data_IF_408334811931
#
_entry.id   IF_408334811931
#
_cell.length_a   1.000
_cell.length_b   1.000
_cell.length_c   1.000
_cell.angle_alpha   90.00
_cell.angle_beta   90.00
_cell.angle_gamma   90.00
#
_symmetry.space_group_name_H-M   'P 1'
#
loop_
_entity.id
_entity.type
_entity.pdbx_description
1 polymer ?
#
# COMPACT_ATOMS: atom_id res chain seq x y z
N UNK A 1 21.82 -8.01 -13.27
CA UNK A 1 20.59 -7.26 -12.40
C UNK A 1 21.13 -5.90 -11.90
N UNK A 2 20.03 -4.96 -12.04
CA UNK A 2 20.14 -3.43 -11.76
C UNK A 2 19.93 -3.32 -10.70
N UNK A 3 21.04 -2.80 -9.95
CA UNK A 3 20.87 -2.77 -8.28
C UNK A 3 20.31 -1.26 -8.17
N UNK A 4 18.98 -0.79 -7.40
CA UNK A 4 18.88 -0.01 -7.36
C UNK A 4 19.38 1.01 -6.08
N UNK A 5 20.02 2.42 -6.30
CA UNK A 5 20.66 3.09 -5.35
C UNK A 5 19.62 3.21 -4.38
N UNK A 6 20.31 3.41 -2.83
CA UNK A 6 19.55 3.76 -2.22
C UNK A 6 18.67 5.50 -2.05
N UNK A 7 18.26 5.93 -1.81
CA UNK A 7 17.43 6.98 -1.51
C UNK A 7 17.39 7.58 -0.48
N UNK A 8 18.44 7.98 0.49
CA UNK A 8 18.42 7.72 1.69
C UNK A 8 17.25 9.41 2.16
N UNK A 9 16.74 9.97 1.48
CA UNK A 9 16.12 11.19 1.58
C UNK A 9 15.18 11.45 0.87
N UNK A 10 14.35 10.42 0.41
CA UNK A 10 13.39 10.64 -0.62
C UNK A 10 12.02 10.05 0.16
N UNK A 11 11.42 11.18 0.48
CA UNK A 11 10.94 11.12 1.29
C UNK A 11 8.79 11.27 0.61
N UNK A 12 8.53 11.34 -0.09
CA UNK A 12 7.59 10.98 -1.08
C UNK A 12 7.84 10.34 -2.44
N UNK A 13 7.84 9.29 -2.84
CA UNK A 13 7.52 8.17 -3.98
C UNK A 13 5.95 8.06 -3.98
N UNK A 14 6.01 9.12 -6.06
CA UNK A 14 4.88 8.62 -6.69
C UNK A 14 5.10 7.99 -7.95
N UNK A 15 4.01 6.44 -8.20
CA UNK A 15 4.70 5.78 -8.92
C UNK A 15 3.61 5.79 -9.71
N UNK A 16 3.58 5.04 -10.81
CA UNK A 16 2.73 4.58 -11.81
C UNK A 16 1.98 2.84 -11.51
N UNK A 17 1.86 2.64 -12.78
CA UNK A 17 1.30 0.77 -12.16
C UNK A 17 2.61 0.38 -12.09
N UNK A 18 2.63 -0.60 -10.89
CA UNK A 18 4.01 -1.78 -11.08
C UNK A 18 3.77 -2.55 -10.29
N UNK A 19 4.89 -3.88 -10.44
CA UNK A 19 4.69 -5.08 -10.08
C UNK A 19 4.78 -4.67 -8.34
N UNK A 20 4.13 -5.87 -7.52
CA UNK A 20 4.42 -5.95 -6.26
C UNK A 20 5.97 -6.18 -5.84
N UNK A 21 7.08 -6.51 -6.72
CA UNK A 21 8.36 -6.79 -6.48
C UNK A 21 8.77 -5.53 -6.40
N UNK A 22 8.85 -4.57 -7.63
CA UNK A 22 9.57 -3.37 -7.69
C UNK A 22 8.72 -2.35 -6.90
N UNK A 23 7.74 -2.35 -6.49
CA UNK A 23 6.59 -1.91 -5.65
C UNK A 23 7.99 -1.84 -3.43
N UNK A 24 8.09 -3.13 -3.66
CA UNK A 24 8.59 -3.68 -2.56
C UNK A 24 9.87 -3.36 -2.32
N UNK A 25 10.62 -3.57 -4.07
CA UNK A 25 12.00 -3.44 -3.79
C UNK A 25 12.38 -1.78 -3.88
N UNK A 26 11.61 -0.85 -4.19
CA UNK A 26 11.64 0.64 -3.92
C UNK A 26 11.35 0.88 -2.41
N UNK A 27 10.32 0.18 -2.00
CA UNK A 27 10.06 0.60 -0.15
C UNK A 27 11.42 0.28 0.25
N UNK A 28 12.59 -0.41 0.29
CA UNK A 28 13.63 -1.11 0.53
C UNK A 28 14.71 0.00 0.51
N UNK A 29 14.50 0.28 -0.49
CA UNK A 29 16.22 1.63 -0.88
C UNK A 29 15.33 2.62 -0.64
N UNK A 30 13.97 2.94 0.02
CA UNK A 30 13.85 4.56 0.45
C UNK A 30 13.16 4.43 2.25
N UNK A 31 14.42 4.22 3.27
CA UNK A 31 14.14 4.11 4.03
C UNK A 31 13.45 5.37 5.24
N UNK A 32 13.39 6.09 4.84
CA UNK A 32 12.79 7.84 5.02
C UNK A 32 11.52 8.40 4.88
N UNK A 33 11.37 6.83 3.60
CA UNK A 33 9.69 7.34 2.82
C UNK A 33 8.69 7.71 3.80
N UNK A 34 7.99 8.88 3.33
CA UNK A 34 6.45 9.30 4.58
C UNK A 34 5.66 9.47 3.60
N UNK A 35 5.71 9.60 2.40
CA UNK A 35 4.08 9.26 1.37
C UNK A 35 4.59 8.41 0.40
N UNK A 36 3.58 7.63 0.14
CA UNK A 36 3.87 6.42 -0.83
C UNK A 36 2.79 6.87 -1.29
N UNK A 37 2.64 7.35 -2.89
CA UNK A 37 1.40 7.13 -3.94
C UNK A 37 1.77 6.56 -5.14
N UNK A 38 0.79 5.16 -5.46
CA UNK A 38 0.56 4.32 -6.40
C UNK A 38 -0.25 4.75 -7.46
N UNK A 39 -0.38 4.16 -8.52
CA UNK A 39 -1.61 4.29 -9.51
C UNK A 39 -1.92 2.98 -9.62
N UNK A 40 -1.30 2.10 -9.03
CA UNK A 40 -1.80 0.79 -9.33
C UNK A 40 -0.87 -0.41 -9.16
N UNK A 41 -1.15 -1.72 -8.83
CA UNK A 41 -0.50 -2.98 -8.70
C UNK A 41 -1.07 -4.19 -10.21
N UNK A 42 0.31 -4.34 -10.93
CA UNK A 42 -0.20 -5.40 -12.12
C UNK A 42 -0.49 -6.75 -11.63
N UNK A 43 1.14 -7.19 -11.04
CA UNK A 43 1.28 -8.56 -10.62
C UNK A 43 1.71 -8.58 -9.18
N UNK A 44 1.01 -9.34 -8.12
CA UNK A 44 0.91 -9.22 -7.04
C UNK A 44 1.35 -10.84 -6.71
N UNK A 45 2.42 -11.27 -6.51
CA UNK A 45 2.50 -12.51 -5.85
C UNK A 45 2.84 -12.47 -4.23
N UNK A 46 1.99 -13.20 -3.36
CA UNK A 46 1.46 -13.26 -1.97
C UNK A 46 2.63 -13.73 -1.81
N UNK A 47 3.24 -14.58 -1.77
CA UNK A 47 4.70 -15.19 -1.20
C UNK A 47 5.84 -14.36 -1.24
N UNK A 48 5.72 -12.78 -2.16
CA UNK A 48 6.48 -11.78 -1.90
C UNK A 48 6.59 -11.52 -0.12
N UNK A 49 5.28 -11.44 0.29
CA UNK A 49 4.96 -10.61 1.28
C UNK A 49 5.81 -11.44 2.63
N UNK A 50 5.21 -12.80 2.10
CA UNK A 50 5.83 -13.69 3.58
C UNK A 50 7.13 -13.55 3.59
N UNK A 51 7.94 -13.67 2.13
CA UNK A 51 9.55 -13.62 2.43
C UNK A 51 10.38 -12.45 2.18
N UNK A 52 9.29 -10.83 2.22
CA UNK A 52 10.19 -9.98 2.26
C UNK A 52 10.53 -9.58 3.68
N UNK A 53 11.38 -9.18 3.46
CA UNK A 53 12.23 -8.27 4.97
C UNK A 53 10.72 -7.02 4.80
N UNK A 54 10.47 -6.92 6.25
CA UNK A 54 9.65 -5.47 6.29
C UNK A 54 10.51 -4.08 6.30
N UNK A 55 9.95 -3.46 5.15
CA UNK A 55 10.62 -2.41 4.85
C UNK A 55 10.84 -1.26 5.67
N UNK A 56 12.45 -0.86 6.05
CA UNK A 56 12.59 0.38 7.27
C UNK A 56 11.34 1.22 7.42
N UNK A 57 11.33 1.59 6.60
CA UNK A 57 9.99 2.80 6.17
C UNK A 57 8.95 2.81 7.00
N UNK A 58 8.24 1.38 6.49
CA UNK A 58 7.37 0.84 7.30
C UNK A 58 6.90 0.95 9.06
N UNK A 59 8.04 1.04 9.44
CA UNK A 59 8.54 0.78 11.13
C UNK A 59 8.79 1.98 11.54
N UNK A 60 8.94 3.12 10.17
CA UNK A 60 9.93 4.65 11.58
C UNK A 60 9.35 5.61 10.65
N UNK A 61 8.82 5.46 9.39
CA UNK A 61 8.66 7.29 8.87
C UNK A 61 7.55 6.90 8.07
N UNK A 62 6.98 6.42 7.65
CA UNK A 62 5.69 5.96 6.50
C UNK A 62 4.42 5.98 7.10
N UNK A 63 3.83 7.58 6.50
CA UNK A 63 2.23 8.05 7.26
C UNK A 63 1.24 7.75 6.22
N UNK A 64 1.42 8.30 5.32
CA UNK A 64 0.61 7.86 4.01
C UNK A 64 0.56 6.88 3.11
N UNK A 65 -0.22 6.18 2.99
CA UNK A 65 -0.20 5.52 1.69
C UNK A 65 -1.51 5.42 0.85
N UNK A 66 -1.13 6.46 -0.63
CA UNK A 66 -2.56 6.12 -1.67
C UNK A 66 -2.55 5.13 -2.53
N UNK A 67 -3.44 4.51 -2.82
CA UNK A 67 -3.91 3.44 -3.23
C UNK A 67 -4.61 4.25 -4.38
N UNK A 68 -4.16 4.32 -5.29
CA UNK A 68 -4.56 4.91 -6.85
C UNK A 68 -5.93 3.82 -6.89
N UNK A 69 -6.19 3.94 -8.32
CA UNK A 69 -7.55 2.77 -8.95
C UNK A 69 -7.26 1.85 -8.55
N UNK A 70 -8.52 1.03 -7.70
CA UNK A 70 -8.51 -0.05 -6.46
C UNK A 70 -9.63 -0.75 -7.27
N UNK A 71 -9.73 -1.97 -7.96
CA UNK A 71 -10.72 -3.28 -8.19
C UNK A 71 -11.13 -3.48 -6.84
N UNK A 72 -11.29 -3.54 -5.92
CA UNK A 72 -11.62 -4.63 -4.78
C UNK A 72 -10.63 -6.21 -5.36
N UNK A 73 -9.95 -6.19 -5.62
CA UNK A 73 -9.03 -7.24 -5.54
C UNK A 73 -8.55 -8.01 -4.60
N UNK A 74 -8.11 -9.54 -4.37
CA UNK A 74 -7.81 -10.14 -3.41
C UNK A 74 -6.18 -9.53 -2.92
N UNK A 75 -5.24 -8.91 -4.19
CA UNK A 75 -4.24 -8.68 -4.26
C UNK A 75 -3.85 -7.29 -3.32
N UNK A 76 -4.41 -6.35 -4.25
CA UNK A 76 -5.19 -4.84 -3.45
C UNK A 76 -5.48 -5.26 -1.72
N UNK A 77 -6.02 -5.60 -1.26
CA UNK A 77 -6.48 -5.96 -0.13
C UNK A 77 -4.87 -6.94 0.47
N UNK A 78 -4.57 -7.86 0.49
CA UNK A 78 -3.49 -7.95 0.99
C UNK A 78 -2.01 -7.29 1.20
N UNK A 79 -2.22 -6.41 -0.08
CA UNK A 79 -1.04 -5.37 0.27
C UNK A 79 -1.87 -4.28 0.96
N UNK A 80 -3.08 -3.81 1.49
CA UNK A 80 -3.28 -2.65 2.33
C UNK A 80 -3.27 -3.17 3.49
N UNK A 81 -3.90 -4.93 3.88
CA UNK A 81 -3.07 -5.58 4.94
C UNK A 81 -1.73 -5.02 5.52
N UNK A 82 -1.09 -5.54 4.61
CA UNK A 82 0.02 -5.51 4.50
C UNK A 82 0.96 -3.89 5.33
N UNK A 83 0.33 -2.86 4.61
CA UNK A 83 0.80 -1.82 4.85
C UNK A 83 0.11 -1.03 6.21
N UNK A 84 -1.19 -1.70 6.47
CA UNK A 84 -1.39 -1.30 8.00
C UNK A 84 -0.85 -2.32 9.23
N UNK A 85 -0.69 -3.60 8.69
CA UNK A 85 0.08 -4.38 10.11
C UNK A 85 1.43 -3.89 10.37
N UNK A 86 2.30 -3.65 9.12
CA UNK A 86 4.01 -3.09 9.78
C UNK A 86 3.69 -1.40 9.34
N UNK A 87 2.77 -0.92 9.24
CA UNK A 87 2.69 0.67 9.13
C UNK A 87 2.58 1.05 10.58
N UNK A 88 3.52 1.09 11.61
CA UNK A 88 3.49 1.65 12.84
C UNK A 88 3.25 3.01 13.05
N UNK A 89 3.53 4.02 12.22
CA UNK A 89 3.26 5.70 11.99
C UNK A 89 2.62 5.51 10.89
N UNK A 90 1.81 5.01 10.72
CA UNK A 90 0.65 5.16 9.64
C UNK A 90 -0.32 5.78 9.64
N UNK A 91 -0.70 6.72 9.32
CA UNK A 91 -1.90 7.74 10.07
C UNK A 91 -2.83 7.57 9.05
N UNK A 92 -2.71 7.06 7.58
CA UNK A 92 -3.75 7.38 6.91
C UNK A 92 -3.15 6.58 5.48
N UNK A 93 -4.32 5.62 5.15
CA UNK A 93 -4.37 5.18 4.21
C UNK A 93 -5.78 5.22 2.95
N UNK A 94 -5.12 6.04 1.55
CA UNK A 94 -6.40 6.61 1.30
C UNK A 94 -6.39 5.71 0.02
N UNK A 95 -8.00 5.16 -0.81
CA UNK A 95 -8.29 4.19 -1.79
C UNK A 95 -8.99 4.99 -3.17
N UNK A 96 -8.84 5.07 -4.00
CA UNK A 96 -9.55 5.67 -5.20
C UNK A 96 -10.79 4.36 -5.83
N UNK A 97 -11.78 4.28 -5.26
CA UNK A 97 -12.30 3.00 -6.01
C UNK A 97 -12.69 3.27 -7.08
N UNK A 98 -13.30 2.10 -7.83
CA UNK A 98 -13.39 1.82 -9.33
C UNK A 98 -14.40 0.19 -9.59
N UNK A 99 -15.26 0.23 -9.66
CA UNK A 99 -15.93 -1.09 -9.73
C UNK A 99 -17.22 -1.24 -9.54
N UNK A 100 -17.84 -2.24 -9.37
CA UNK A 100 -19.68 -2.20 -8.70
C UNK A 100 -19.16 -2.27 -7.65
N UNK A 101 -20.77 -1.70 -7.11
CA UNK A 101 -20.90 -1.57 -5.31
C UNK A 101 -20.46 -2.66 -4.41
N UNK A 102 -21.42 -3.25 -4.76
CA UNK A 102 -20.92 -5.12 -4.47
C UNK A 102 -19.50 -5.69 -3.44
N UNK A 103 -18.38 -5.51 -4.78
CA UNK A 103 -17.12 -5.79 -4.81
C UNK A 103 -16.92 -4.69 -3.72
N UNK A 104 -16.62 -3.36 -3.81
CA UNK A 104 -16.20 -2.25 -3.17
C UNK A 104 -16.54 -2.15 -1.84
N UNK A 105 -18.19 -2.12 -1.61
CA UNK A 105 -18.52 -2.64 -0.15
C UNK A 105 -17.47 -4.19 0.49
N UNK A 106 -18.00 -5.37 -0.20
CA UNK A 106 -17.05 -6.50 0.35
C UNK A 106 -15.56 -6.06 1.03
N UNK A 107 -15.09 -5.42 -0.06
CA UNK A 107 -13.26 -4.44 -0.34
C UNK A 107 -13.09 -3.77 1.34
N UNK A 108 -14.03 -3.00 1.43
CA UNK A 108 -14.60 -1.55 2.69
C UNK A 108 -14.64 -2.79 3.76
N UNK A 109 -15.27 -3.72 3.66
CA UNK A 109 -15.97 -4.75 4.93
C UNK A 109 -14.19 -5.07 5.30
N UNK A 110 -13.64 -6.05 4.60
CA UNK A 110 -12.68 -6.77 4.91
C UNK A 110 -11.28 -5.77 5.30
N UNK A 111 -11.56 -4.43 4.91
CA UNK A 111 -10.10 -3.49 5.50
C UNK A 111 -10.57 -3.14 6.66
N UNK A 112 -11.82 -2.96 6.75
CA UNK A 112 -12.03 -2.46 8.57
C UNK A 112 -12.24 -3.60 9.58
N UNK A 113 -12.12 -4.90 8.81
CA UNK A 113 -12.34 -5.69 10.00
C UNK A 113 -10.42 -6.06 10.22
N UNK A 114 -9.33 -5.70 9.14
CA UNK A 114 -8.26 -5.43 9.74
C UNK A 114 -7.92 -4.44 10.43
N UNK A 115 -8.40 -3.55 10.34
CA UNK A 115 -8.23 -2.40 11.22
C UNK A 115 -8.62 -2.61 12.59
N UNK A 116 -9.35 -2.68 13.27
CA UNK A 116 -10.17 -3.42 14.51
C UNK A 116 -9.17 -4.45 15.01
N UNK A 117 -8.07 -4.97 14.73
CA UNK A 117 -6.84 -5.43 15.19
C UNK A 117 -5.50 -5.02 15.41
N UNK A 118 -5.16 -4.35 14.50
CA UNK A 118 -3.56 -4.10 14.08
C UNK A 118 -3.22 -2.04 13.68
N UNK A 119 -4.31 -1.66 13.51
CA UNK A 119 -4.09 -0.39 12.95
C UNK A 119 -4.74 1.07 13.27
N UNK A 120 -3.82 2.21 13.29
CA UNK A 120 -4.80 3.71 13.70
C UNK A 120 -4.99 3.72 12.59
N UNK A 121 -4.78 3.35 11.91
CA UNK A 121 -4.50 4.35 10.95
C UNK A 121 -6.02 4.48 10.28
N UNK A 122 -6.38 5.85 9.37
CA UNK A 122 -8.27 6.22 8.78
C UNK A 122 -7.23 5.84 7.36
N UNK A 123 -8.80 5.17 7.31
CA UNK A 123 -9.08 4.53 5.78
C UNK A 123 -9.85 5.63 5.14
N UNK A 124 -9.78 6.41 4.12
CA UNK A 124 -10.15 6.97 3.02
C UNK A 124 -10.43 6.46 1.74
N UNK A 125 -11.79 6.84 1.42
CA UNK A 125 -12.45 6.27 0.15
C UNK A 125 -12.66 6.92 -0.78
N UNK A 126 -12.30 7.19 -2.14
CA UNK A 126 -12.23 8.40 -2.97
C UNK A 126 -13.54 7.02 -4.10
N UNK A 127 -14.78 7.95 -4.55
CA UNK A 127 -15.23 7.02 -5.18
C UNK A 127 -15.05 7.70 -6.74
N UNK A 128 -14.68 6.95 -7.77
CA UNK A 128 -14.46 7.23 -9.22
C UNK A 128 -15.77 7.61 -10.00
N UNK A 129 -16.61 8.38 -10.07
CA UNK A 129 -17.86 8.47 -10.50
C UNK A 129 -17.80 8.92 -11.89
N UNK A 130 -17.90 8.00 -13.07
CA UNK A 130 -18.54 8.61 -14.55
C UNK A 130 -19.36 9.42 -14.85
#
# INVERSE_FOLDING_TARGET
MTVLPKFAMLSHLDVGIVSGEVLLGLLQKTPVLTILDFKGISEFNEELLNSAVVPDCLTSSLQVVKFGTVHGSENELRLAKFFMENGVVLERTSFSLYGKSTVIEEFKEKLYSFKKGVSFAILEFKEKMY
#
